data_IF_947680478276
#
_entry.id   IF_947680478276
#
_cell.length_a   1.000
_cell.length_b   1.000
_cell.length_c   1.000
_cell.angle_alpha   90.00
_cell.angle_beta   90.00
_cell.angle_gamma   90.00
#
_symmetry.space_group_name_H-M   'P 1'
#
loop_
_entity.id
_entity.type
_entity.pdbx_description
1 polymer ?
#
# COMPACT_ATOMS: atom_id res chain seq x y z
N UNK A 1 51.44 -37.02 29.52
CA UNK A 1 50.53 -36.23 28.28
C UNK A 1 51.13 -36.79 26.70
N UNK A 2 50.09 -37.39 26.30
CA UNK A 2 50.40 -37.99 24.77
C UNK A 2 49.82 -36.99 24.12
N UNK A 3 50.60 -36.24 22.82
CA UNK A 3 50.42 -35.07 21.82
C UNK A 3 48.99 -34.88 21.85
N UNK A 4 48.13 -36.27 21.39
CA UNK A 4 46.54 -36.00 21.76
C UNK A 4 46.18 -34.89 22.36
N UNK A 5 46.27 -35.07 24.06
CA UNK A 5 45.86 -34.52 24.95
C UNK A 5 46.18 -32.83 24.80
N UNK A 6 47.65 -32.70 24.82
CA UNK A 6 48.09 -31.82 24.52
C UNK A 6 47.57 -30.86 23.65
N UNK A 7 47.14 -31.72 22.56
CA UNK A 7 46.29 -30.84 21.53
C UNK A 7 44.56 -30.50 22.00
N UNK A 8 44.20 -31.53 22.38
CA UNK A 8 42.90 -31.34 22.95
C UNK A 8 42.26 -29.56 24.06
N UNK A 9 43.82 -30.08 24.77
CA UNK A 9 43.80 -28.69 25.84
C UNK A 9 43.91 -27.36 25.11
N UNK A 10 44.93 -27.29 24.29
CA UNK A 10 44.92 -26.22 23.29
C UNK A 10 43.38 -26.11 22.71
N UNK A 11 42.85 -26.96 22.03
CA UNK A 11 41.62 -26.25 21.25
C UNK A 11 40.70 -26.43 22.33
N UNK A 12 40.68 -26.63 23.39
CA UNK A 12 39.30 -26.61 24.53
C UNK A 12 40.09 -24.68 24.95
N UNK A 13 41.24 -24.36 25.13
CA UNK A 13 41.53 -23.31 25.50
C UNK A 13 41.18 -22.01 24.56
N UNK A 14 41.49 -22.16 23.24
CA UNK A 14 41.27 -21.44 21.92
C UNK A 14 39.42 -21.09 22.03
N UNK A 15 38.94 -21.77 21.95
CA UNK A 15 37.18 -22.18 21.85
C UNK A 15 36.68 -21.46 22.99
N UNK A 16 37.75 -21.81 24.54
CA UNK A 16 37.34 -20.45 25.55
C UNK A 16 36.97 -19.27 25.14
N UNK A 17 38.50 -18.90 24.77
CA UNK A 17 38.81 -17.52 24.79
C UNK A 17 37.78 -17.02 23.07
N UNK A 18 37.31 -17.73 22.14
CA UNK A 18 36.89 -17.00 21.78
C UNK A 18 35.19 -16.75 22.35
N UNK A 19 34.73 -17.89 22.74
CA UNK A 19 33.66 -17.44 23.81
C UNK A 19 33.70 -16.03 24.96
N UNK A 20 34.71 -16.65 25.16
CA UNK A 20 34.81 -14.57 26.09
C UNK A 20 34.75 -13.65 25.04
N UNK A 21 35.34 -13.51 24.30
CA UNK A 21 35.70 -12.85 22.77
C UNK A 21 34.48 -12.28 22.54
N UNK A 22 33.72 -12.93 22.50
CA UNK A 22 32.20 -12.64 22.10
C UNK A 22 31.28 -12.17 22.84
N UNK A 23 31.45 -12.29 24.56
CA UNK A 23 30.49 -11.82 25.14
C UNK A 23 30.99 -10.89 25.64
N UNK A 24 32.18 -10.34 25.30
CA UNK A 24 32.71 -9.09 25.51
C UNK A 24 32.62 -8.00 24.13
N UNK A 25 31.86 -8.30 23.23
CA UNK A 25 32.06 -7.46 22.35
C UNK A 25 30.38 -7.61 22.58
N UNK A 26 29.46 -6.32 23.21
CA UNK A 26 28.00 -6.02 23.34
C UNK A 26 27.45 -6.10 21.77
N UNK A 27 27.92 -5.14 20.76
CA UNK A 27 27.64 -5.34 19.61
C UNK A 27 26.85 -6.72 19.04
N UNK A 28 27.70 -7.71 19.49
CA UNK A 28 27.26 -9.04 18.76
C UNK A 28 26.79 -9.99 19.96
N UNK A 29 26.74 -9.67 21.20
CA UNK A 29 26.38 -11.08 22.19
C UNK A 29 24.91 -10.39 23.07
N UNK A 30 24.62 -9.22 22.45
CA UNK A 30 23.21 -8.23 22.83
C UNK A 30 22.15 -7.91 22.02
N UNK A 31 21.32 -8.25 22.45
CA UNK A 31 20.15 -7.90 21.35
C UNK A 31 20.14 -6.44 21.79
N UNK A 32 20.48 -5.66 20.18
CA UNK A 32 20.65 -4.21 20.80
C UNK A 32 18.86 -3.32 20.78
N UNK A 33 17.64 -4.17 20.73
CA UNK A 33 16.52 -4.04 20.96
C UNK A 33 15.49 -4.09 22.70
N UNK A 34 16.21 -5.19 22.63
CA UNK A 34 15.60 -5.49 24.20
C UNK A 34 16.31 -5.97 25.16
N UNK A 35 17.58 -5.90 24.94
CA UNK A 35 19.13 -6.08 25.88
C UNK A 35 19.43 -7.55 26.43
N UNK A 36 18.76 -8.77 25.64
CA UNK A 36 18.57 -10.01 25.44
C UNK A 36 19.92 -10.15 25.37
N UNK A 37 20.16 -11.38 25.85
CA UNK A 37 21.56 -11.68 25.53
C UNK A 37 21.58 -13.21 24.44
N UNK A 38 22.56 -12.81 24.00
CA UNK A 38 22.47 -14.19 22.68
C UNK A 38 23.27 -15.22 22.89
N UNK A 39 23.14 -16.27 22.71
CA UNK A 39 24.24 -18.01 23.20
C UNK A 39 24.86 -17.84 21.93
N UNK A 40 26.34 -17.66 22.25
CA UNK A 40 27.32 -18.01 21.22
C UNK A 40 26.83 -19.29 20.75
N UNK A 41 25.98 -20.24 21.32
CA UNK A 41 25.46 -21.62 20.17
C UNK A 41 24.14 -21.68 19.27
N UNK A 42 23.89 -19.96 19.40
CA UNK A 42 22.52 -19.61 18.23
C UNK A 42 23.05 -19.78 17.14
N UNK A 43 22.44 -21.01 16.04
CA UNK A 43 22.87 -21.14 14.74
C UNK A 43 22.75 -19.80 14.11
N UNK A 44 20.89 -19.02 13.95
CA UNK A 44 20.52 -18.26 13.32
C UNK A 44 20.83 -16.79 14.05
N UNK A 45 21.61 -16.08 13.75
CA UNK A 45 22.21 -14.74 13.98
C UNK A 45 21.43 -14.16 13.15
N UNK A 46 20.46 -12.37 13.87
CA UNK A 46 20.35 -11.69 13.11
C UNK A 46 20.66 -10.35 13.21
N UNK A 47 20.55 -9.60 12.44
CA UNK A 47 21.51 -8.00 12.48
C UNK A 47 20.80 -6.92 11.86
N UNK A 48 21.20 -5.78 12.86
CA UNK A 48 20.31 -4.72 11.93
C UNK A 48 21.61 -4.14 12.02
N UNK A 49 21.32 -3.06 10.65
CA UNK A 49 22.64 -2.36 10.05
C UNK A 49 22.05 -0.37 10.40
N UNK A 50 22.74 0.07 11.58
CA UNK A 50 22.31 1.74 11.56
C UNK A 50 23.88 2.21 11.84
N UNK A 51 23.50 3.38 11.44
CA UNK A 51 24.76 4.10 11.40
C UNK A 51 26.22 3.45 10.90
N UNK A 52 26.28 2.72 9.48
CA UNK A 52 27.31 1.65 9.61
C UNK A 52 28.12 1.11 10.36
N UNK A 53 27.29 0.61 11.47
CA UNK A 53 27.50 -0.55 12.50
C UNK A 53 26.43 -1.72 12.34
N UNK A 54 27.11 -2.64 12.51
CA UNK A 54 25.84 -4.27 12.31
C UNK A 54 25.64 -4.31 13.82
N UNK A 55 24.54 -4.14 14.55
CA UNK A 55 24.25 -4.55 15.72
C UNK A 55 23.02 -6.02 15.67
N UNK A 56 23.63 -6.39 16.98
CA UNK A 56 22.54 -7.94 17.27
C UNK A 56 21.40 -7.76 17.34
N UNK A 57 20.43 -8.81 16.65
CA UNK A 57 19.09 -8.78 17.18
C UNK A 57 19.11 -10.42 17.42
N UNK A 58 17.65 -10.28 18.35
CA UNK A 58 17.56 -11.54 18.57
C UNK A 58 15.98 -11.61 17.62
N UNK A 59 15.91 -13.56 17.16
CA UNK A 59 14.88 -13.94 16.84
C UNK A 59 13.65 -12.70 16.52
N UNK A 60 12.97 -12.51 17.83
CA UNK A 60 11.53 -11.91 18.26
C UNK A 60 11.89 -10.91 17.54
N UNK A 61 12.62 -9.86 17.96
CA UNK A 61 12.94 -8.39 17.42
C UNK A 61 12.91 -8.32 16.33
N UNK A 62 14.21 -9.47 15.70
CA UNK A 62 14.12 -9.45 14.33
C UNK A 62 12.69 -9.64 13.00
N UNK A 63 12.15 -10.45 13.96
CA UNK A 63 10.90 -11.25 13.22
C UNK A 63 9.57 -9.82 13.61
N UNK A 64 9.66 -9.04 14.55
CA UNK A 64 9.14 -8.08 14.46
C UNK A 64 9.37 -6.60 13.33
N UNK A 65 10.65 -6.60 13.46
CA UNK A 65 10.99 -5.58 12.63
C UNK A 65 10.77 -5.50 11.02
N UNK A 66 10.72 -6.96 10.50
CA UNK A 66 10.48 -7.37 9.72
C UNK A 66 9.21 -7.46 9.48
N UNK A 67 8.08 -7.29 10.11
CA UNK A 67 6.92 -7.33 9.83
C UNK A 67 5.91 -5.85 9.97
N UNK A 68 6.89 -5.23 10.53
CA UNK A 68 6.54 -3.75 10.76
C UNK A 68 7.20 -3.11 9.16
N UNK A 69 8.19 -3.97 8.66
CA UNK A 69 9.17 -3.24 7.19
C UNK A 69 8.34 -3.78 6.37
N UNK A 70 7.61 -5.09 6.42
CA UNK A 70 6.53 -5.55 5.38
C UNK A 70 5.14 -4.98 5.31
N UNK A 71 5.21 -3.87 5.95
CA UNK A 71 3.07 -3.41 6.00
C UNK A 71 3.75 -2.38 4.23
N UNK A 72 2.38 -2.88 3.63
CA UNK A 72 2.51 -2.15 2.53
C UNK A 72 2.53 -0.14 2.89
N UNK A 73 2.32 0.54 4.10
CA UNK A 73 3.03 1.43 4.35
C UNK A 73 3.02 1.73 5.25
N UNK A 74 4.37 2.67 5.63
CA UNK A 74 4.44 3.16 6.64
C UNK A 74 3.94 4.06 8.01
N UNK A 75 3.07 4.90 6.88
CA UNK A 75 2.21 6.20 7.95
C UNK A 75 0.95 6.14 6.84
N UNK A 76 0.28 6.85 8.00
CA UNK A 76 -0.75 7.09 7.57
C UNK A 76 -1.05 8.42 6.08
N UNK A 77 -1.56 8.48 5.00
CA UNK A 77 -1.31 9.38 4.22
C UNK A 77 -2.10 10.75 4.79
N UNK A 78 -3.23 10.56 5.53
CA UNK A 78 -3.46 11.76 5.48
C UNK A 78 -2.83 12.73 6.84
N UNK A 79 -3.33 11.88 8.21
CA UNK A 79 -2.27 12.27 9.82
C UNK A 79 -1.02 12.21 9.47
N UNK A 80 -0.08 11.26 8.73
CA UNK A 80 0.97 10.83 8.79
C UNK A 80 1.29 10.16 10.22
N UNK A 81 0.69 9.54 10.79
CA UNK A 81 0.74 8.56 12.47
C UNK A 81 1.13 7.03 11.34
N UNK A 82 2.29 6.72 12.14
CA UNK A 82 3.03 6.12 11.51
C UNK A 82 2.19 4.27 11.60
N UNK A 83 1.83 3.44 10.96
CA UNK A 83 1.04 2.14 11.62
C UNK A 83 1.90 1.35 12.09
N UNK A 84 1.10 0.22 12.96
CA UNK A 84 1.82 -0.57 13.51
C UNK A 84 0.94 -2.06 12.78
N UNK A 85 1.78 -3.05 13.25
CA UNK A 85 1.27 -4.53 12.39
C UNK A 85 0.15 -5.08 13.41
N UNK A 86 -0.56 -4.36 14.61
CA UNK A 86 -1.65 -3.88 14.52
C UNK A 86 -3.00 -3.56 14.25
N UNK A 87 -2.38 -2.27 13.30
CA UNK A 87 -3.44 -1.54 13.11
C UNK A 87 -3.92 -2.34 11.83
N UNK A 88 -5.18 -1.97 11.74
CA UNK A 88 -5.62 -2.58 9.71
C UNK A 88 -5.87 -0.75 8.76
N UNK A 89 -5.10 -1.40 8.00
CA UNK A 89 -4.35 -0.11 6.92
C UNK A 89 -5.64 -0.35 5.20
N UNK A 90 -6.35 0.66 5.63
CA UNK A 90 -7.11 0.76 4.18
C UNK A 90 -6.65 1.58 3.22
N UNK A 91 -6.89 0.97 1.98
CA UNK A 91 -6.33 0.89 1.04
C UNK A 91 -6.80 2.29 -0.21
N UNK A 92 -6.86 3.31 -0.04
CA UNK A 92 -7.86 4.10 -1.25
C UNK A 92 -7.32 4.63 -2.14
N UNK A 93 -7.97 4.40 -3.27
CA UNK A 93 -7.26 4.53 -5.04
C UNK A 93 -7.66 6.24 -5.46
N UNK A 94 -6.86 7.11 -5.83
CA UNK A 94 -7.09 8.08 -6.20
C UNK A 94 -6.71 8.20 -7.64
N UNK A 95 -6.42 9.27 -8.57
CA UNK A 95 -6.69 9.14 -10.45
C UNK A 95 -5.14 8.82 -10.48
N UNK A 96 -3.68 8.90 -9.53
CA UNK A 96 -2.41 9.11 -9.98
C UNK A 96 -1.79 8.79 -8.85
N UNK A 97 -2.36 7.90 -7.79
CA UNK A 97 -1.94 7.13 -6.52
C UNK A 97 -2.33 6.55 -5.89
N UNK A 98 -2.36 5.37 -4.70
CA UNK A 98 -2.69 4.89 -3.59
C UNK A 98 -2.85 5.02 -2.26
N UNK A 99 -3.53 5.88 -1.75
CA UNK A 99 -3.29 6.24 -0.07
C UNK A 99 -3.61 5.22 0.76
N UNK A 100 -2.78 5.10 1.60
CA UNK A 100 -2.59 4.14 2.89
C UNK A 100 -3.37 5.23 4.10
N UNK A 101 -4.59 4.68 4.77
CA UNK A 101 -5.26 5.67 5.62
C UNK A 101 -5.62 4.32 6.74
N UNK A 102 -4.93 5.20 8.24
CA UNK A 102 -6.06 4.40 9.63
C UNK A 102 -7.27 4.17 9.33
N UNK A 103 -7.43 3.54 10.28
CA UNK A 103 -9.37 3.54 10.82
C UNK A 103 -10.30 5.21 10.74
N UNK A 104 -9.16 6.03 11.40
CA UNK A 104 -9.88 6.83 12.26
C UNK A 104 -10.18 8.05 10.51
N UNK A 105 -8.86 8.18 9.59
CA UNK A 105 -9.22 9.01 8.70
C UNK A 105 -10.21 8.32 7.75
N UNK A 106 -9.85 6.78 7.03
CA UNK A 106 -10.81 6.08 6.72
C UNK A 106 -12.09 6.43 6.93
N UNK A 107 -12.76 6.33 8.03
CA UNK A 107 -13.95 6.84 8.16
C UNK A 107 -14.34 8.59 8.22
N UNK A 108 -13.16 9.24 8.29
CA UNK A 108 -13.63 10.19 7.54
C UNK A 108 -13.75 10.85 6.29
N UNK A 109 -12.85 10.14 5.46
CA UNK A 109 -12.91 10.19 4.07
C UNK A 109 -14.53 9.62 3.51
N UNK A 110 -15.23 8.12 4.06
CA UNK A 110 -16.10 7.87 3.91
C UNK A 110 -17.33 8.71 4.33
N UNK A 111 -17.15 9.93 4.79
CA UNK A 111 -18.56 10.29 5.59
C UNK A 111 -18.46 12.03 4.71
N UNK A 112 -17.03 12.22 3.51
CA UNK A 112 -17.20 13.17 2.92
C UNK A 112 -17.41 12.87 1.81
N UNK A 113 -16.82 11.31 1.10
CA UNK A 113 -17.41 10.66 -0.10
C UNK A 113 -18.75 10.66 -0.34
N UNK A 114 -19.08 11.15 -1.55
CA UNK A 114 -20.33 10.93 -2.59
C UNK A 114 -20.73 9.79 -2.97
N UNK A 115 -21.72 9.01 -2.39
CA UNK A 115 -21.78 7.52 -3.65
C UNK A 115 -22.98 7.91 -4.63
N UNK A 116 -23.66 9.03 -5.13
CA UNK A 116 -23.97 9.31 -6.28
C UNK A 116 -23.74 10.50 -6.96
N UNK A 117 -23.11 10.58 -8.07
CA UNK A 117 -22.91 11.32 -9.51
C UNK A 117 -24.10 11.46 -10.17
N UNK A 118 -24.46 13.05 -10.59
CA UNK A 118 -25.27 13.45 -11.92
C UNK A 118 -24.57 13.09 -12.92
N UNK A 119 -25.30 12.18 -14.09
CA UNK A 119 -24.99 11.54 -15.21
C UNK A 119 -23.57 12.99 -15.85
N UNK A 120 -24.06 13.77 -15.88
CA UNK A 120 -23.52 15.44 -16.75
C UNK A 120 -21.58 15.42 -15.38
N UNK A 121 -22.11 14.53 -14.56
CA UNK A 121 -20.65 14.88 -13.60
C UNK A 121 -19.91 13.86 -13.91
N UNK A 122 -20.43 12.44 -14.19
CA UNK A 122 -19.69 11.47 -14.42
C UNK A 122 -19.08 11.34 -15.79
N UNK A 123 -20.10 12.05 -17.12
CA UNK A 123 -19.30 11.83 -18.58
C UNK A 123 -19.23 13.10 -18.79
N UNK A 124 -17.97 13.73 -18.12
CA UNK A 124 -17.48 15.25 -18.38
C UNK A 124 -17.00 15.41 -20.11
N UNK A 125 -16.95 16.24 -20.24
CA UNK A 125 -16.02 16.49 -21.80
C UNK A 125 -15.08 15.79 -21.66
N UNK A 126 -13.64 15.96 -20.73
CA UNK A 126 -12.70 15.36 -20.81
C UNK A 126 -12.96 13.63 -20.77
N UNK A 127 -13.59 13.25 -20.23
CA UNK A 127 -13.96 12.00 -19.95
C UNK A 127 -14.47 11.14 -21.43
N UNK A 128 -15.52 11.89 -22.06
CA UNK A 128 -15.99 11.65 -23.27
C UNK A 128 -14.58 12.34 -24.48
N UNK A 129 -14.27 12.58 -24.52
CA UNK A 129 -13.04 13.15 -25.27
C UNK A 129 -12.02 11.96 -24.92
N UNK A 130 -11.65 11.43 -23.94
CA UNK A 130 -10.34 10.71 -23.79
C UNK A 130 -10.85 9.09 -23.98
N UNK A 131 -12.03 8.96 -24.29
CA UNK A 131 -12.63 7.83 -24.87
C UNK A 131 -13.07 7.67 -25.45
N UNK A 132 -13.89 8.39 -26.35
CA UNK A 132 -14.28 8.71 -27.70
C UNK A 132 -14.07 9.60 -28.57
N UNK A 133 -14.49 9.72 -29.76
CA UNK A 133 -14.35 10.97 -30.79
C UNK A 133 -15.30 12.37 -30.50
N UNK A 134 -16.39 12.14 -29.41
CA UNK A 134 -17.16 13.22 -28.86
C UNK A 134 -16.40 14.37 -28.28
N UNK A 135 -16.85 15.76 -27.96
CA UNK A 135 -16.35 16.33 -27.60
C UNK A 135 -16.97 16.47 -26.50
N UNK A 136 -18.18 16.12 -25.97
CA UNK A 136 -19.11 16.04 -24.51
C UNK A 136 -20.19 14.76 -24.78
N UNK A 137 -21.37 14.51 -23.92
CA UNK A 137 -22.21 13.89 -23.97
C UNK A 137 -23.13 14.29 -24.45
N UNK A 138 -23.41 15.66 -24.55
CA UNK A 138 -24.60 16.31 -26.36
C UNK A 138 -24.28 15.39 -27.44
N UNK A 139 -23.07 15.87 -27.97
CA UNK A 139 -22.82 15.45 -29.26
C UNK A 139 -22.83 13.86 -29.44
N UNK A 140 -22.47 13.52 -28.71
CA UNK A 140 -22.36 11.99 -28.53
C UNK A 140 -24.01 11.35 -28.37
N UNK A 141 -24.82 12.02 -28.06
CA UNK A 141 -26.57 11.63 -27.69
C UNK A 141 -27.50 12.17 -29.14
N UNK A 142 -26.58 13.13 -29.28
CA UNK A 142 -26.82 13.58 -30.96
C UNK A 142 -26.07 12.77 -32.06
N UNK A 143 -25.28 12.85 -32.05
CA UNK A 143 -24.83 11.61 -32.93
C UNK A 143 -25.65 9.98 -32.78
N UNK A 144 -25.38 9.68 -32.07
CA UNK A 144 -26.44 8.41 -31.90
C UNK A 144 -27.71 7.86 -32.87
N UNK A 145 -28.63 9.23 -32.88
CA UNK A 145 -29.98 9.46 -33.70
C UNK A 145 -30.99 8.55 -32.89
N UNK A 146 -30.66 8.21 -31.49
CA UNK A 146 -31.25 7.72 -30.60
C UNK A 146 -32.28 8.96 -29.87
N UNK A 147 -33.72 8.38 -29.94
CA UNK A 147 -34.40 9.09 -29.19
C UNK A 147 -34.26 8.94 -27.78
N UNK A 148 -33.13 9.48 -26.77
CA UNK A 148 -33.15 9.16 -25.47
C UNK A 148 -34.10 10.44 -24.60
N UNK A 149 -35.60 9.20 -24.08
CA UNK A 149 -35.86 10.83 -23.20
C UNK A 149 -35.86 10.40 -21.75
N UNK A 150 -35.38 9.28 -21.37
CA UNK A 150 -35.60 8.62 -19.60
C UNK A 150 -34.30 8.20 -20.11
N UNK A 151 -33.64 8.11 -18.51
CA UNK A 151 -32.11 7.38 -18.34
C UNK A 151 -32.36 5.84 -18.70
N UNK A 152 -33.45 5.06 -18.60
CA UNK A 152 -33.72 3.98 -18.78
C UNK A 152 -33.08 3.56 -20.26
N UNK A 153 -33.48 4.60 -21.10
CA UNK A 153 -33.35 4.48 -22.75
C UNK A 153 -31.89 4.28 -22.94
N UNK A 154 -31.02 4.35 -21.93
CA UNK A 154 -29.67 4.04 -22.13
C UNK A 154 -29.18 2.79 -21.59
N UNK A 155 -30.65 1.74 -21.07
CA UNK A 155 -30.09 0.60 -20.90
C UNK A 155 -30.68 0.17 -22.02
N UNK A 156 -30.82 0.05 -23.31
CA UNK A 156 -31.53 -0.42 -24.52
C UNK A 156 -30.23 -0.78 -25.07
N UNK A 157 -30.10 -2.14 -25.85
CA UNK A 157 -29.02 -2.83 -26.57
C UNK A 157 -28.32 -2.07 -27.68
N UNK A 158 -29.79 -1.20 -28.36
CA UNK A 158 -28.90 -0.13 -29.41
C UNK A 158 -28.46 1.07 -28.75
N UNK A 159 -28.25 1.35 -27.68
CA UNK A 159 -26.96 2.00 -27.26
C UNK A 159 -25.85 1.62 -26.68
N UNK A 160 -26.13 0.19 -26.14
CA UNK A 160 -24.98 -0.53 -25.76
C UNK A 160 -23.97 -0.68 -27.48
N UNK A 161 -24.87 -1.00 -28.31
CA UNK A 161 -24.11 -1.49 -29.71
C UNK A 161 -23.53 0.13 -30.28
N UNK A 162 -23.90 1.27 -30.07
CA UNK A 162 -23.59 2.45 -30.24
C UNK A 162 -22.28 2.84 -29.37
N UNK A 163 -22.45 2.78 -28.00
CA UNK A 163 -21.38 2.67 -27.43
C UNK A 163 -20.00 1.63 -27.46
N UNK A 164 -20.40 0.49 -27.99
CA UNK A 164 -19.35 -0.47 -28.54
C UNK A 164 -19.02 0.30 -29.75
N UNK A 165 -19.46 0.48 -30.47
CA UNK A 165 -18.86 1.62 -31.61
C UNK A 165 -18.27 2.44 -32.31
N UNK A 166 -18.23 3.36 -30.95
CA UNK A 166 -17.54 4.93 -31.02
C UNK A 166 -16.95 5.36 -29.51
N UNK A 167 -16.91 4.22 -28.45
CA UNK A 167 -16.03 4.43 -27.38
C UNK A 167 -15.20 3.48 -27.43
N UNK A 168 -14.12 3.47 -26.56
CA UNK A 168 -13.24 2.13 -25.74
C UNK A 168 -13.87 1.33 -25.17
N UNK A 169 -15.28 1.56 -24.63
CA UNK A 169 -16.13 0.20 -23.64
C UNK A 169 -16.81 -1.14 -24.84
N UNK A 170 -16.92 -1.74 -23.97
CA UNK A 170 -17.90 -3.14 -24.47
C UNK A 170 -19.44 -2.62 -24.48
N UNK A 171 -19.90 -1.86 -23.45
CA UNK A 171 -20.88 -1.54 -23.45
C UNK A 171 -21.28 -0.16 -22.55
N UNK A 172 -22.70 -0.09 -22.55
CA UNK A 172 -22.85 1.20 -21.33
C UNK A 172 -22.21 1.28 -19.95
N UNK A 173 -23.06 -0.43 -19.72
CA UNK A 173 -22.20 -0.57 -18.34
C UNK A 173 -20.66 -0.50 -17.78
N UNK A 174 -20.20 -0.79 -18.82
CA UNK A 174 -19.09 -0.71 -18.47
C UNK A 174 -18.31 0.91 -18.51
N UNK A 175 -18.52 1.82 -19.42
CA UNK A 175 -18.16 2.88 -19.36
C UNK A 175 -18.98 4.15 -18.23
N UNK A 176 -19.87 3.49 -17.47
CA UNK A 176 -20.64 4.13 -16.72
C UNK A 176 -19.75 3.73 -15.20
N UNK A 177 -19.02 2.49 -15.07
CA UNK A 177 -18.32 1.53 -13.97
C UNK A 177 -17.67 2.43 -14.22
N UNK A 178 -16.52 3.01 -15.28
CA UNK A 178 -15.41 3.21 -15.34
C UNK A 178 -15.70 4.80 -14.68
N UNK A 179 -16.69 5.45 -15.62
CA UNK A 179 -16.81 6.92 -15.12
C UNK A 179 -17.22 6.79 -13.85
N UNK A 180 -17.84 6.30 -13.03
CA UNK A 180 -17.85 6.35 -11.80
C UNK A 180 -16.88 5.74 -10.78
N UNK A 181 -16.05 4.88 -11.06
CA UNK A 181 -15.03 4.92 -10.50
C UNK A 181 -13.61 6.02 -10.68
N UNK A 182 -13.43 6.74 -11.77
CA UNK A 182 -12.72 7.59 -11.97
C UNK A 182 -13.25 8.74 -11.11
N UNK A 183 -14.52 9.49 -11.06
CA UNK A 183 -15.15 10.36 -10.40
C UNK A 183 -14.55 9.98 -8.52
N UNK A 184 -15.01 8.54 -8.37
CA UNK A 184 -14.61 8.83 -6.94
C UNK A 184 -13.06 8.31 -6.72
N UNK A 185 -12.26 8.15 -7.43
CA UNK A 185 -10.99 8.46 -7.29
C UNK A 185 -10.65 9.98 -7.29
N UNK A 186 -11.31 11.00 -8.16
CA UNK A 186 -10.65 11.96 -7.95
C UNK A 186 -11.29 13.05 -7.10
N UNK A 187 -12.61 12.65 -6.19
CA UNK A 187 -12.73 12.64 -5.34
C UNK A 187 -12.03 12.31 -3.97
N UNK A 188 -11.83 11.37 -4.04
CA UNK A 188 -10.57 11.19 -3.36
C UNK A 188 -9.78 11.88 -2.99
N UNK A 189 -8.64 11.89 -4.06
CA UNK A 189 -8.27 13.24 -4.60
C UNK A 189 -7.89 14.61 -3.85
N UNK A 190 -9.19 14.90 -4.01
CA UNK A 190 -10.10 15.78 -3.21
C UNK A 190 -9.73 16.31 -1.95
N UNK A 191 -10.85 14.84 -1.66
CA UNK A 191 -10.94 15.25 -0.23
C UNK A 191 -9.52 14.85 0.90
N UNK A 192 -8.65 14.09 0.42
CA UNK A 192 -7.38 13.83 0.91
C UNK A 192 -6.26 15.07 1.07
N UNK A 193 -6.21 15.90 -0.01
CA UNK A 193 -5.89 17.47 -0.13
C UNK A 193 -6.21 18.29 1.00
N UNK A 194 -7.74 18.30 1.13
CA UNK A 194 -8.68 18.94 1.77
C UNK A 194 -8.03 19.09 3.34
N UNK A 195 -7.92 17.66 3.47
CA UNK A 195 -7.39 16.98 4.89
C UNK A 195 -6.29 17.44 5.01
N UNK A 196 -4.99 17.68 4.37
CA UNK A 196 -3.47 17.81 4.79
C UNK A 196 -3.77 19.72 5.10
N UNK A 197 -4.69 20.98 4.43
CA UNK A 197 -4.37 21.70 5.06
C UNK A 197 -4.71 21.84 5.69
N UNK A 198 -5.51 21.31 6.89
CA UNK A 198 -6.05 21.60 7.99
C UNK A 198 -5.36 21.16 9.26
#
# INVERSE_FOLDING_TARGET
>A
MENNELIALIFSGIVTLLVCIYYMDKKHSVCCECDEVISHRKQNRYFLEKGGERLALCKKCYNRTNKQASLKAQNCSCCNKSFTTRMKIAELAGEFQSYFLCVKCEKQISKRAESTFLLNQLLSPDFIQKNSSFSDLESMVESSGIQLKTQDDLKLEVWDEFITANTSFSCWHDMKVSAETLMLKKQNDRIIRDMWDQ
#
